data_IF_705869372039
#
_entry.id   IF_705869372039
#
_cell.length_a   1.000
_cell.length_b   1.000
_cell.length_c   1.000
_cell.angle_alpha   90.00
_cell.angle_beta   90.00
_cell.angle_gamma   90.00
#
_symmetry.space_group_name_H-M   'P 1'
#
loop_
_entity.id
_entity.type
_entity.pdbx_description
1 polymer ?
#
# COMPACT_ATOMS: atom_id res chain seq x y z
N UNK A 1 -12.03 -5.63 -15.09
CA UNK A 1 -10.88 -5.19 -15.25
C UNK A 1 -10.97 -3.74 -15.54
N UNK A 2 -11.74 -3.20 -15.86
CA UNK A 2 -12.28 -1.47 -16.56
C UNK A 2 -11.84 -0.34 -15.87
N UNK A 3 -12.04 -1.14 -14.21
CA UNK A 3 -12.55 -0.37 -13.19
C UNK A 3 -11.20 -0.56 -12.24
N UNK A 4 -10.67 -1.51 -11.83
CA UNK A 4 -9.49 -1.70 -10.41
C UNK A 4 -8.04 -1.33 -11.51
N UNK A 5 -8.08 -2.03 -13.02
CA UNK A 5 -6.86 -1.80 -13.33
C UNK A 5 -6.12 -0.33 -13.62
N UNK A 6 -7.05 0.63 -13.65
CA UNK A 6 -6.32 1.78 -14.18
C UNK A 6 -5.93 2.68 -12.73
N UNK A 7 -6.82 2.27 -11.93
CA UNK A 7 -6.72 2.80 -10.35
C UNK A 7 -5.30 2.39 -10.01
N UNK A 8 -4.70 1.17 -10.45
CA UNK A 8 -3.93 0.52 -9.95
C UNK A 8 -2.24 1.04 -10.95
N UNK A 9 -2.41 0.77 -12.18
CA UNK A 9 -1.39 1.30 -12.94
C UNK A 9 -1.48 2.32 -13.74
N UNK A 10 -2.23 3.50 -13.40
CA UNK A 10 -2.38 4.25 -14.28
C UNK A 10 -3.69 4.32 -15.38
N UNK A 11 -4.32 5.34 -16.31
CA UNK A 11 -5.09 5.18 -17.31
C UNK A 11 -4.39 4.67 -18.41
N UNK A 12 -3.29 5.27 -18.72
CA UNK A 12 -1.83 4.85 -19.80
C UNK A 12 -1.76 3.29 -20.09
N UNK A 13 -1.18 2.71 -19.17
CA UNK A 13 -0.85 1.77 -19.10
C UNK A 13 -2.12 0.64 -18.69
N UNK A 14 -3.12 0.89 -18.30
CA UNK A 14 -4.05 0.17 -18.44
C UNK A 14 -4.59 0.04 -19.95
N UNK A 15 -5.21 1.22 -20.26
CA UNK A 15 -5.56 1.60 -21.46
C UNK A 15 -4.46 0.46 -22.39
N UNK A 16 -3.15 0.54 -22.49
CA UNK A 16 -2.34 -0.45 -23.26
C UNK A 16 -2.38 -1.61 -22.70
N UNK A 17 -2.44 -2.28 -21.83
CA UNK A 17 -2.30 -3.58 -21.24
C UNK A 17 -4.00 -4.30 -22.44
N UNK A 18 -4.86 -3.33 -21.71
CA UNK A 18 -6.10 -3.94 -21.91
C UNK A 18 -6.41 -4.21 -23.41
N UNK A 19 -5.76 -3.41 -24.12
CA UNK A 19 -6.08 -3.01 -26.16
C UNK A 19 -4.99 -4.02 -26.43
N UNK A 20 -3.75 -4.08 -26.46
CA UNK A 20 -3.25 -4.85 -26.91
C UNK A 20 -3.42 -6.31 -26.44
N UNK A 21 -4.09 -6.76 -25.20
CA UNK A 21 -4.00 -7.95 -24.50
C UNK A 21 -2.85 -9.34 -24.90
N UNK A 22 -1.75 -8.15 -24.44
CA UNK A 22 -0.76 -8.91 -24.08
C UNK A 22 0.08 -9.39 -22.57
N UNK A 23 0.47 -9.98 -22.17
CA UNK A 23 1.00 -11.14 -21.08
C UNK A 23 2.37 -9.88 -20.46
N UNK A 24 1.92 -9.44 -19.44
CA UNK A 24 3.07 -8.90 -18.82
C UNK A 24 4.20 -9.87 -17.65
N UNK A 25 5.48 -9.51 -17.55
CA UNK A 25 6.19 -10.24 -16.49
C UNK A 25 6.06 -9.51 -14.94
N UNK A 26 6.66 -10.66 -14.28
CA UNK A 26 6.68 -10.10 -12.80
C UNK A 26 7.38 -8.90 -12.31
N UNK A 27 8.54 -8.75 -12.82
CA UNK A 27 9.60 -7.36 -13.13
C UNK A 27 8.68 -6.17 -13.73
N UNK A 28 8.10 -6.18 -15.11
CA UNK A 28 7.29 -5.37 -15.49
C UNK A 28 6.17 -4.82 -14.69
N UNK A 29 5.28 -5.70 -13.98
CA UNK A 29 3.90 -5.31 -12.91
C UNK A 29 4.70 -4.97 -11.95
N UNK A 30 6.15 -4.84 -11.32
CA UNK A 30 6.52 -4.21 -10.16
C UNK A 30 6.60 -2.70 -10.78
N UNK A 31 7.62 -2.54 -11.79
CA UNK A 31 7.78 -1.58 -12.51
C UNK A 31 6.39 -0.70 -12.84
N UNK A 32 5.70 -1.30 -13.20
CA UNK A 32 4.02 -0.41 -13.05
C UNK A 32 3.29 -0.28 -12.13
N UNK A 33 3.99 -0.60 -10.72
CA UNK A 33 3.23 -0.09 -9.60
C UNK A 33 1.76 -1.16 -9.63
N UNK A 34 1.82 -2.75 -9.90
CA UNK A 34 0.87 -3.49 -10.07
C UNK A 34 1.30 -4.32 -9.04
N UNK A 35 2.65 -4.92 -8.40
CA UNK A 35 3.07 -6.01 -7.84
C UNK A 35 3.89 -5.16 -7.05
N UNK A 36 4.15 -5.45 -5.76
CA UNK A 36 5.04 -4.77 -5.16
C UNK A 36 6.73 -5.28 -4.97
N UNK A 37 6.56 -6.79 -5.08
CA UNK A 37 8.25 -7.34 -5.29
C UNK A 37 7.92 -8.36 -6.56
N UNK A 38 8.59 -8.35 -7.43
CA UNK A 38 9.25 -9.81 -8.23
C UNK A 38 9.97 -10.71 -7.64
N UNK A 39 9.69 -12.18 -7.44
CA UNK A 39 10.95 -13.30 -6.40
C UNK A 39 10.90 -14.52 -7.20
N UNK A 40 11.82 -15.31 -7.35
CA UNK A 40 11.22 -16.32 -7.56
C UNK A 40 10.59 -17.07 -6.90
N UNK A 41 9.58 -18.35 -7.91
CA UNK A 41 8.59 -19.12 -7.06
C UNK A 41 8.56 -19.45 -5.81
N UNK A 42 9.55 -20.06 -5.88
CA UNK A 42 10.37 -20.92 -4.46
C UNK A 42 10.62 -19.94 -3.34
N UNK A 43 10.72 -18.66 -3.38
CA UNK A 43 11.32 -17.79 -2.28
C UNK A 43 9.89 -16.70 -2.11
N UNK A 44 8.49 -17.56 -2.86
CA UNK A 44 7.46 -16.21 -2.83
C UNK A 44 7.07 -16.16 -1.23
N UNK A 45 6.71 -17.83 -0.46
CA UNK A 45 6.03 -17.59 1.11
C UNK A 45 7.36 -16.72 1.32
N UNK A 46 8.41 -16.93 1.63
CA UNK A 46 9.38 -16.89 2.56
C UNK A 46 9.38 -15.15 2.54
N UNK A 47 9.33 -14.52 1.36
CA UNK A 47 9.67 -13.23 1.02
C UNK A 47 8.07 -12.47 1.56
N UNK A 48 6.86 -12.86 1.34
CA UNK A 48 5.67 -12.42 1.52
C UNK A 48 5.88 -12.39 2.93
N UNK A 49 6.43 -13.23 3.95
CA UNK A 49 6.15 -13.94 5.37
C UNK A 49 7.01 -12.67 5.81
N UNK A 50 8.35 -12.22 5.20
CA UNK A 50 9.29 -11.52 5.72
C UNK A 50 8.78 -9.87 5.62
N UNK A 51 8.12 -9.79 4.54
CA UNK A 51 7.35 -8.31 4.00
C UNK A 51 6.56 -8.43 5.68
N UNK A 52 5.74 -9.21 5.29
CA UNK A 52 4.60 -9.15 6.29
C UNK A 52 5.52 -9.13 8.26
N UNK A 53 6.33 -9.74 8.83
CA UNK A 53 6.81 -9.14 9.92
C UNK A 53 7.50 -7.46 9.98
N UNK A 54 8.20 -7.33 8.77
CA UNK A 54 8.45 -6.30 8.71
C UNK A 54 7.18 -4.99 9.32
N UNK A 55 6.39 -5.15 8.26
CA UNK A 55 5.10 -4.32 9.06
C UNK A 55 4.62 -4.55 10.84
N UNK A 56 5.01 -5.89 11.18
CA UNK A 56 4.25 -5.93 12.56
C UNK A 56 5.39 -4.70 13.28
N UNK A 57 6.79 -5.09 12.70
CA UNK A 57 7.75 -4.21 13.55
C UNK A 57 7.23 -2.93 13.71
N UNK A 58 6.22 -1.84 13.36
CA UNK A 58 5.63 -0.56 13.42
C UNK A 58 4.41 -0.99 14.18
N UNK A 59 3.82 0.35 14.56
CA UNK A 59 2.31 0.33 15.73
C UNK A 59 1.38 -0.55 15.08
N UNK A 60 1.07 -1.81 15.64
CA UNK A 60 -0.44 -2.19 15.16
C UNK A 60 -1.47 -1.19 15.04
N UNK A 61 -1.43 -0.41 15.85
CA UNK A 61 -2.72 0.72 15.92
C UNK A 61 -2.91 1.79 14.46
N UNK A 62 -1.18 2.46 14.49
CA UNK A 62 -0.88 2.55 13.19
C UNK A 62 -1.49 2.02 11.62
N UNK A 63 -0.96 1.06 11.85
CA UNK A 63 -1.07 0.03 10.35
C UNK A 63 -2.37 -0.17 10.49
N UNK A 64 -3.35 0.12 11.47
CA UNK A 64 -4.78 -0.08 11.53
C UNK A 64 -5.67 1.26 10.96
N UNK A 65 -5.20 2.25 11.39
CA UNK A 65 -5.43 3.85 11.33
C UNK A 65 -4.56 3.51 9.61
N UNK A 66 -3.92 3.44 9.56
CA UNK A 66 -3.59 3.75 8.04
C UNK A 66 -4.28 2.77 7.05
N UNK A 67 -4.58 1.86 7.16
CA UNK A 67 -5.37 1.08 6.30
C UNK A 67 -6.75 1.46 6.32
N UNK A 68 -7.76 1.83 7.45
CA UNK A 68 -8.65 2.18 7.24
C UNK A 68 -8.68 4.04 6.36
N UNK A 69 -7.79 5.20 6.39
CA UNK A 69 -7.89 6.28 6.16
C UNK A 69 -7.59 6.14 4.65
N UNK A 70 -6.60 5.59 3.84
CA UNK A 70 -6.58 5.02 2.90
C UNK A 70 -7.48 4.28 2.57
N UNK A 71 -7.93 3.21 2.44
CA UNK A 71 -9.30 2.33 2.21
C UNK A 71 -10.26 3.46 2.06
N UNK A 72 -10.74 4.17 2.74
CA UNK A 72 -11.86 5.24 2.93
C UNK A 72 -11.68 6.42 2.13
N UNK A 73 -10.46 6.81 2.08
CA UNK A 73 -10.39 8.25 1.35
C UNK A 73 -10.58 7.56 -0.19
N UNK A 74 -9.80 6.66 -0.88
CA UNK A 74 -9.73 6.18 -2.28
C UNK A 74 -10.52 6.27 -2.92
N UNK A 75 -11.27 6.87 -3.25
CA UNK A 75 -12.66 7.07 -4.06
C UNK A 75 -13.20 8.83 -4.25
N UNK A 76 -12.28 9.19 -2.86
CA UNK A 76 -12.67 11.05 -2.95
C UNK A 76 -12.27 11.36 -3.66
N UNK A 77 -12.49 13.23 -3.60
CA UNK A 77 -11.61 13.97 -4.30
C UNK A 77 -10.10 14.07 -3.04
N UNK A 78 -9.08 15.08 -3.70
CA UNK A 78 -8.45 15.15 -2.36
C UNK A 78 -8.40 16.10 -1.14
N UNK A 79 -9.89 16.91 -1.83
CA UNK A 79 -10.43 17.84 -0.26
C UNK A 79 -11.12 16.72 0.26
N UNK A 80 -11.93 16.38 0.09
CA UNK A 80 -13.13 14.82 0.43
C UNK A 80 -12.00 13.95 1.25
N UNK A 81 -10.76 13.61 0.83
CA UNK A 81 -10.19 12.81 0.92
C UNK A 81 -9.06 13.34 2.26
N UNK A 82 -8.95 14.26 2.33
CA UNK A 82 -8.05 15.26 3.23
C UNK A 82 -9.37 15.91 4.39
N UNK A 83 -9.94 15.88 4.07
CA UNK A 83 -11.71 16.10 5.52
C UNK A 83 -11.78 14.47 5.86
N UNK A 84 -12.02 13.44 5.25
CA UNK A 84 -12.25 12.32 5.86
C UNK A 84 -10.66 11.96 6.88
N UNK A 85 -9.99 12.04 6.23
CA UNK A 85 -8.22 11.90 7.22
C UNK A 85 -8.28 12.72 8.42
N UNK A 86 -8.96 13.73 8.67
CA UNK A 86 -8.75 14.91 9.71
C UNK A 86 -10.06 14.09 10.58
N UNK A 87 -10.82 13.76 10.11
CA UNK A 87 -12.31 13.56 10.96
C UNK A 87 -12.40 12.06 11.39
N UNK A 88 -11.69 10.99 10.94
CA UNK A 88 -11.16 9.49 11.32
C UNK A 88 -9.97 9.48 11.55
N UNK A 89 -8.95 10.10 11.86
CA UNK A 89 -7.60 10.04 12.63
C UNK A 89 -7.67 9.93 13.49
N UNK A 90 -7.19 9.00 14.33
CA UNK A 90 -7.43 8.47 15.59
C UNK A 90 -6.64 8.98 16.43
N UNK A 91 -5.49 9.97 15.79
CA UNK A 91 -4.79 10.09 16.92
C UNK A 91 -3.25 9.74 17.22
N UNK A 92 -2.62 10.09 18.55
CA UNK A 92 -1.86 9.48 19.30
C UNK A 92 -2.01 7.91 19.48
N UNK A 93 -1.34 6.60 18.93
CA UNK A 93 -1.31 5.71 19.17
C UNK A 93 -0.64 5.85 20.82
N UNK A 94 -1.12 4.27 21.68
CA UNK A 94 -1.16 3.77 23.18
C UNK A 94 0.97 3.84 23.16
N UNK A 95 1.56 3.08 21.86
CA UNK A 95 2.76 2.82 21.92
C UNK A 95 3.87 4.11 21.55
N UNK A 96 2.98 5.18 20.81
CA UNK A 96 3.83 6.38 20.49
C UNK A 96 5.08 6.91 21.73
N UNK A 97 5.02 7.07 22.63
CA UNK A 97 5.64 7.50 23.60
C UNK A 97 7.05 6.77 23.48
N UNK A 98 7.21 5.26 23.76
CA UNK A 98 8.03 4.18 23.83
C UNK A 98 8.66 4.31 22.31
N UNK A 99 7.74 4.65 21.36
CA UNK A 99 8.81 4.39 20.11
C UNK A 99 9.43 5.62 20.07
N UNK A 100 9.11 7.00 20.50
CA UNK A 100 9.56 7.92 20.46
C UNK A 100 10.90 7.99 21.04
N UNK A 101 10.62 7.17 22.07
CA UNK A 101 12.37 7.33 23.01
C UNK A 101 12.86 5.72 22.12
N UNK A 102 13.00 4.85 21.57
CA UNK A 102 13.50 4.13 20.75
C UNK A 102 13.86 5.08 19.50
N UNK A 103 13.34 5.75 18.89
CA UNK A 103 14.04 6.62 17.65
C UNK A 103 14.96 7.73 17.86
N UNK A 104 15.06 8.11 19.42
CA UNK A 104 15.76 9.29 20.09
C UNK A 104 17.60 8.35 20.52
N UNK A 105 17.23 7.17 20.47
CA UNK A 105 18.46 6.34 20.47
C UNK A 105 19.26 5.63 19.51
N UNK A 106 19.05 6.53 18.29
CA UNK A 106 19.41 5.79 17.23
C UNK A 106 20.24 7.16 16.18
#
# INVERSE_FOLDING_TARGET
>A
MSQRLPRRVGLLAAKEMMFSGRVIGGEEAVAMGLANKCVAENALLEETLAMAQSFLANSWFTLRADKMLINGGLDNTLQEGLAWERANSPGRGPDMAQRLQAFDKK
#
